data_IF_560633327651
#
_entry.id   IF_560633327651
#
_cell.length_a   1.000
_cell.length_b   1.000
_cell.length_c   1.000
_cell.angle_alpha   90.00
_cell.angle_beta   90.00
_cell.angle_gamma   90.00
#
_symmetry.space_group_name_H-M   'P 1'
#
loop_
_entity.id
_entity.type
_entity.pdbx_description
1 polymer ?
#
# COMPACT_ATOMS: atom_id res chain seq x y z
N UNK A 1 -8.13 -7.09 7.57
CA UNK A 1 -8.31 -8.12 8.44
C UNK A 1 -9.46 -7.57 9.49
N UNK A 2 -10.05 -6.57 9.48
CA UNK A 2 -11.49 -5.98 10.22
C UNK A 2 -12.55 -6.86 9.62
N UNK A 3 -12.54 -6.64 8.10
CA UNK A 3 -13.84 -7.46 7.79
C UNK A 3 -13.37 -9.35 7.94
N UNK A 4 -12.30 -9.21 8.38
CA UNK A 4 -12.92 -11.21 8.17
C UNK A 4 -12.41 -11.39 10.05
N UNK A 5 -12.93 -10.41 10.63
CA UNK A 5 -12.76 -10.94 12.07
C UNK A 5 -11.44 -11.56 12.81
N UNK A 6 -10.35 -11.09 12.00
CA UNK A 6 -8.90 -11.79 12.55
C UNK A 6 -8.73 -11.35 14.15
N UNK A 7 -8.01 -11.76 14.92
CA UNK A 7 -7.61 -11.73 16.45
C UNK A 7 -6.81 -10.63 16.67
N UNK A 8 -6.51 -10.16 17.28
CA UNK A 8 -5.26 -9.38 17.63
C UNK A 8 -3.79 -9.95 17.31
N UNK A 9 -4.45 -11.47 18.15
CA UNK A 9 -3.08 -12.17 17.85
C UNK A 9 -2.66 -12.93 16.74
N UNK A 10 -3.77 -12.57 16.26
CA UNK A 10 -3.42 -12.81 14.05
C UNK A 10 -2.33 -11.81 13.65
N UNK A 11 -2.82 -9.97 14.09
CA UNK A 11 -1.98 -9.05 13.45
C UNK A 11 -0.60 -9.55 13.63
N UNK A 12 -0.58 -9.79 15.40
CA UNK A 12 1.07 -9.84 15.53
C UNK A 12 1.67 -10.65 15.43
N UNK A 13 1.70 -11.76 14.26
CA UNK A 13 1.84 -12.75 13.99
C UNK A 13 2.38 -12.69 12.44
N UNK A 14 1.48 -11.55 11.65
CA UNK A 14 1.84 -10.79 10.32
C UNK A 14 2.45 -9.70 10.54
N UNK A 15 2.36 -8.96 11.11
CA UNK A 15 3.35 -7.60 11.24
C UNK A 15 4.53 -8.05 11.20
N UNK A 16 5.99 -7.38 10.85
CA UNK A 16 7.43 -7.66 10.59
C UNK A 16 7.68 -6.74 12.36
N UNK A 17 8.77 -7.09 12.64
CA UNK A 17 9.56 -5.98 13.30
C UNK A 17 10.83 -5.67 12.53
N UNK A 18 11.45 -4.88 12.93
CA UNK A 18 12.62 -3.83 12.59
C UNK A 18 12.08 -2.83 11.38
N UNK A 19 10.78 -2.60 11.30
CA UNK A 19 10.23 -1.17 10.87
C UNK A 19 10.61 0.17 11.52
N UNK A 20 10.54 1.09 10.31
CA UNK A 20 10.38 2.34 11.37
C UNK A 20 8.91 2.68 12.11
N UNK A 21 8.02 1.76 11.94
CA UNK A 21 6.97 2.24 12.79
C UNK A 21 7.01 1.22 13.56
N UNK A 22 6.60 1.45 14.73
CA UNK A 22 6.37 0.78 16.02
C UNK A 22 5.02 -0.25 16.28
N UNK A 23 5.49 -1.72 16.18
CA UNK A 23 4.63 -2.95 16.34
C UNK A 23 3.30 -2.73 17.65
N UNK A 24 3.50 -1.90 18.39
CA UNK A 24 2.42 -1.39 19.29
C UNK A 24 1.57 -0.29 18.56
N UNK A 25 2.22 0.54 17.90
CA UNK A 25 0.87 1.52 16.98
C UNK A 25 -0.23 0.85 16.56
N UNK A 26 0.48 0.09 15.36
CA UNK A 26 -1.22 -1.43 14.67
C UNK A 26 -1.51 -1.81 15.43
N UNK A 27 -1.19 -2.39 16.90
CA UNK A 27 -1.43 -3.33 17.76
C UNK A 27 -2.88 -2.15 18.59
N UNK A 28 -2.34 -1.78 19.44
CA UNK A 28 -2.77 -0.43 20.14
C UNK A 28 -4.40 0.29 19.34
N UNK A 29 -4.02 0.44 17.89
CA UNK A 29 -4.86 1.22 16.80
C UNK A 29 -5.85 -0.41 16.38
N UNK A 30 -6.08 -1.56 17.20
CA UNK A 30 -6.75 -2.40 16.33
C UNK A 30 -8.46 -2.38 16.43
N UNK A 31 -8.39 -1.45 17.60
CA UNK A 31 -10.15 -1.49 17.45
C UNK A 31 -10.20 0.28 16.91
N UNK A 32 -9.05 1.11 16.91
CA UNK A 32 -9.39 2.44 16.24
C UNK A 32 -10.21 2.52 14.90
N UNK A 33 -10.75 3.68 14.83
CA UNK A 33 -10.39 3.59 13.49
C UNK A 33 -9.83 3.97 12.49
N UNK A 34 -9.98 3.88 10.89
CA UNK A 34 -8.66 4.52 10.33
C UNK A 34 -8.35 5.76 9.97
N UNK A 35 -9.41 6.54 10.63
CA UNK A 35 -9.00 8.11 10.89
C UNK A 35 -8.30 8.22 12.06
N UNK A 36 -8.02 7.30 12.96
CA UNK A 36 -7.33 7.98 14.08
C UNK A 36 -5.58 6.86 13.98
N UNK A 37 -5.76 6.06 13.45
CA UNK A 37 -4.84 5.14 12.76
C UNK A 37 -4.07 6.12 12.01
N UNK A 38 -4.76 6.45 11.10
CA UNK A 38 -4.01 7.89 9.80
C UNK A 38 -3.76 8.68 10.80
N UNK A 39 -3.74 9.74 11.76
CA UNK A 39 -3.61 10.44 12.62
C UNK A 39 -2.17 9.91 13.48
N UNK A 40 -2.04 8.42 13.86
CA UNK A 40 -0.88 7.93 14.40
C UNK A 40 0.43 7.87 13.38
N UNK A 41 0.07 7.77 12.21
CA UNK A 41 0.54 7.42 10.99
C UNK A 41 1.14 8.72 10.22
N UNK A 42 0.78 9.72 10.57
CA UNK A 42 0.98 11.44 9.95
C UNK A 42 2.84 11.32 9.93
N UNK A 43 3.01 11.09 10.78
CA UNK A 43 4.54 11.17 10.72
C UNK A 43 5.22 10.84 10.05
N UNK A 44 4.49 9.71 9.51
CA UNK A 44 5.52 8.43 7.93
C UNK A 44 4.89 8.67 6.99
N UNK A 45 3.89 9.70 6.94
CA UNK A 45 3.39 10.55 5.46
C UNK A 45 1.73 9.08 5.22
N UNK A 46 1.31 8.73 5.94
CA UNK A 46 0.31 7.78 5.58
C UNK A 46 -0.71 8.04 6.09
N UNK A 47 -1.10 9.59 6.71
CA UNK A 47 -2.42 9.94 6.85
C UNK A 47 -3.68 9.77 5.70
N UNK A 48 -2.95 10.53 4.70
CA UNK A 48 -3.97 11.34 3.21
C UNK A 48 -4.24 9.71 2.97
N UNK A 49 -3.20 8.98 3.02
CA UNK A 49 -3.42 7.22 2.22
C UNK A 49 -4.71 6.54 2.89
N UNK A 50 -4.49 6.78 5.08
CA UNK A 50 -5.71 5.90 5.45
C UNK A 50 -6.79 7.01 5.34
N UNK A 51 -6.38 7.91 4.84
CA UNK A 51 -8.16 9.07 5.14
C UNK A 51 -8.90 8.75 3.76
N UNK A 52 -7.83 8.92 2.45
CA UNK A 52 -8.73 8.52 1.56
C UNK A 52 -8.78 7.38 0.92
N UNK A 53 -8.02 5.72 1.15
CA UNK A 53 -8.09 4.67 1.40
C UNK A 53 -9.13 4.32 2.09
N UNK A 54 -9.07 4.64 3.42
CA UNK A 54 -10.27 3.87 4.06
C UNK A 54 -11.84 4.74 4.13
N UNK A 55 -12.08 5.92 3.73
CA UNK A 55 -13.21 6.65 3.37
C UNK A 55 -14.18 5.28 2.65
N UNK A 56 -12.94 5.44 1.23
CA UNK A 56 -13.25 4.49 0.31
C UNK A 56 -14.05 3.24 0.77
N UNK A 57 -12.80 2.48 1.57
CA UNK A 57 -13.18 1.03 2.02
C UNK A 57 -14.78 1.01 2.82
N UNK A 58 -15.00 2.29 3.42
CA UNK A 58 -16.01 2.13 4.36
C UNK A 58 -17.37 2.16 3.69
N UNK A 59 -17.13 3.18 2.59
CA UNK A 59 -18.50 3.43 1.78
C UNK A 59 -18.74 2.25 0.91
N UNK A 60 -17.63 1.83 0.00
CA UNK A 60 -17.85 0.82 -0.60
C UNK A 60 -17.89 -0.62 -0.33
N UNK A 61 -16.81 -1.03 0.72
CA UNK A 61 -16.25 -1.75 1.01
C UNK A 61 -15.52 -2.85 0.13
N UNK A 62 -14.55 -1.73 -0.82
CA UNK A 62 -13.70 -2.11 -1.59
C UNK A 62 -12.16 -1.48 -1.35
N UNK A 63 -11.11 -2.49 -1.24
CA UNK A 63 -9.78 -2.13 -1.07
C UNK A 63 -9.19 -1.29 -2.26
N UNK A 64 -9.35 -1.77 -3.33
CA UNK A 64 -8.65 -1.46 -4.93
C UNK A 64 -8.04 0.25 -4.59
N UNK A 65 -8.35 1.19 -3.98
CA UNK A 65 -7.70 3.00 -3.84
C UNK A 65 -7.33 2.46 -3.05
N UNK A 66 -7.09 2.10 -1.54
CA UNK A 66 -6.52 2.04 -0.28
C UNK A 66 -4.77 0.92 -0.73
N UNK A 67 -5.09 -0.05 -1.30
CA UNK A 67 -3.89 -0.47 -1.95
C UNK A 67 -3.35 -0.34 -3.40
N UNK A 68 -3.53 0.63 -3.84
CA UNK A 68 -3.55 1.75 -4.97
C UNK A 68 -2.16 2.17 -4.02
N UNK A 69 -3.03 3.27 -3.50
CA UNK A 69 -2.18 4.58 -2.16
C UNK A 69 -1.05 3.87 -1.41
N UNK A 70 -1.03 2.18 -1.41
CA UNK A 70 0.29 1.78 -0.35
C UNK A 70 1.13 1.44 -1.53
N UNK A 71 0.57 0.71 -2.60
CA UNK A 71 1.60 0.50 -4.07
C UNK A 71 2.44 1.75 -4.26
N UNK A 72 1.48 2.72 -4.46
CA UNK A 72 2.17 4.17 -4.65
C UNK A 72 3.06 4.74 -3.62
N UNK A 73 2.88 4.46 -2.85
CA UNK A 73 3.68 5.24 -1.68
C UNK A 73 5.19 4.24 -1.16
N UNK A 74 4.95 2.86 -2.29
CA UNK A 74 6.00 2.52 -1.40
C UNK A 74 6.79 2.83 -2.87
N UNK A 75 6.25 2.30 -3.80
CA UNK A 75 7.17 3.01 -5.12
C UNK A 75 7.93 4.56 -4.95
N UNK A 76 7.31 5.77 -4.20
CA UNK A 76 7.77 6.68 -4.02
C UNK A 76 8.83 6.44 -3.34
N UNK A 77 8.30 5.53 -1.93
CA UNK A 77 10.00 5.21 -1.10
C UNK A 77 11.47 4.99 -1.45
N UNK A 78 11.21 4.04 -2.67
CA UNK A 78 12.24 3.60 -3.57
C UNK A 78 12.60 4.41 -4.36
N UNK A 79 12.24 5.34 -4.59
CA UNK A 79 12.62 6.32 -5.74
C UNK A 79 13.84 6.65 -5.31
N UNK A 80 14.49 7.25 -4.03
CA UNK A 80 15.31 7.90 -3.69
C UNK A 80 16.83 7.18 -3.47
N UNK A 81 16.45 5.77 -3.73
CA UNK A 81 17.39 4.21 -4.35
C UNK A 81 18.22 4.54 -5.32
N UNK A 82 17.87 5.47 -6.35
CA UNK A 82 18.19 5.74 -7.35
C UNK A 82 19.71 6.89 -7.34
N UNK A 83 19.87 7.04 -6.02
CA UNK A 83 20.72 8.14 -5.39
C UNK A 83 22.39 7.68 -4.63
N UNK A 84 21.21 6.11 -4.70
CA UNK A 84 22.32 5.28 -4.09
C UNK A 84 23.48 4.17 -4.77
N UNK A 85 24.58 4.18 -4.84
CA UNK A 85 25.36 3.74 -5.57
C UNK A 85 26.18 2.87 -5.08
N UNK A 86 25.93 2.13 -3.37
CA UNK A 86 26.90 1.37 -2.80
C UNK A 86 25.29 0.42 -2.24
N UNK A 87 25.49 -0.74 -1.15
CA UNK A 87 24.35 -1.50 -0.51
C UNK A 87 23.26 -2.25 -1.17
N UNK A 88 22.53 -2.67 -0.41
CA UNK A 88 21.27 -3.69 -1.26
C UNK A 88 20.45 -2.75 -1.23
N UNK A 89 19.81 -1.62 -1.28
CA UNK A 89 18.94 -0.50 -1.61
C UNK A 89 18.28 -0.41 -2.81
N UNK A 90 19.97 -0.48 -3.93
CA UNK A 90 19.64 0.03 -5.12
C UNK A 90 18.78 -1.36 -5.91
N UNK A 91 19.03 -2.61 -5.18
CA UNK A 91 18.97 -3.85 -5.41
C UNK A 91 17.38 -4.21 -5.24
N UNK A 92 17.23 -4.39 -3.85
CA UNK A 92 15.80 -3.77 -3.42
C UNK A 92 14.90 -3.16 -4.03
N UNK A 93 15.57 -2.09 -4.48
CA UNK A 93 14.31 -0.53 -4.99
C UNK A 93 13.84 -1.54 -6.98
N UNK A 94 14.93 -1.86 -7.00
CA UNK A 94 14.78 -2.56 -8.95
C UNK A 94 14.07 -3.57 -8.32
N UNK A 95 14.03 -4.45 -7.53
CA UNK A 95 13.33 -5.69 -7.08
C UNK A 95 11.48 -5.35 -7.03
N UNK A 96 11.26 -4.43 -6.05
CA UNK A 96 10.17 -3.78 -6.35
C UNK A 96 9.46 -3.06 -7.37
N UNK A 97 10.22 -2.36 -7.67
CA UNK A 97 10.46 -1.39 -9.07
C UNK A 97 9.61 -2.53 -10.37
N UNK A 98 10.41 -4.03 -10.35
CA UNK A 98 9.76 -5.11 -11.38
C UNK A 98 8.49 -5.23 -10.76
N UNK A 99 8.26 -5.92 -9.41
CA UNK A 99 6.65 -6.17 -9.10
C UNK A 99 6.32 -5.67 -9.49
N UNK A 100 5.90 -3.96 -8.98
CA UNK A 100 5.05 -3.13 -9.60
C UNK A 100 4.78 -3.38 -11.41
N UNK A 101 5.96 -2.91 -11.92
CA UNK A 101 5.61 -3.34 -13.77
C UNK A 101 4.63 -4.39 -13.91
N UNK A 102 5.06 -5.53 -13.07
CA UNK A 102 4.38 -6.50 -13.57
C UNK A 102 3.10 -6.51 -12.38
N UNK A 103 2.79 -6.02 -11.93
CA UNK A 103 1.16 -5.99 -11.39
C UNK A 103 0.49 -4.83 -12.69
N UNK A 104 1.19 -3.81 -12.92
CA UNK A 104 0.31 -2.94 -13.94
C UNK A 104 0.20 -3.67 -15.08
N UNK A 105 0.79 -4.36 -15.81
CA UNK A 105 1.19 -4.85 -16.92
C UNK A 105 0.01 -5.81 -16.53
N UNK A 106 -0.25 -7.23 -15.70
CA UNK A 106 -1.50 -7.79 -15.43
C UNK A 106 -2.97 -7.08 -15.54
N UNK A 107 -2.70 -5.61 -14.78
CA UNK A 107 -3.91 -5.19 -14.99
C UNK A 107 -4.75 -4.64 -16.07
N UNK A 108 -3.35 -4.05 -17.03
CA UNK A 108 -3.91 -3.73 -18.18
C UNK A 108 -4.27 -5.35 -18.92
N UNK A 109 -3.50 -5.91 -18.82
CA UNK A 109 -4.23 -7.20 -19.79
C UNK A 109 -5.57 -8.29 -19.56
N UNK A 110 -5.34 -8.25 -17.96
CA UNK A 110 -6.69 -8.49 -17.34
C UNK A 110 -7.65 -7.88 -17.85
N UNK A 111 -7.80 -6.54 -17.64
CA UNK A 111 -8.53 -5.45 -17.73
C UNK A 111 -9.05 -5.50 -19.20
N UNK A 112 -8.55 -5.77 -20.17
CA UNK A 112 -8.59 -5.62 -21.77
C UNK A 112 -9.31 -7.19 -21.90
N UNK A 113 -9.11 -7.77 -21.40
CA UNK A 113 -9.36 -9.37 -21.61
C UNK A 113 -11.09 -9.22 -21.19
N UNK A 114 -10.99 -8.85 -20.11
CA UNK A 114 -12.63 -8.91 -19.65
C UNK A 114 -13.29 -7.56 -20.00
N UNK A 115 -13.01 -6.86 -21.57
CA UNK A 115 -13.53 -5.61 -21.80
C UNK A 115 -13.98 -4.59 -20.85
N UNK A 116 -13.01 -4.42 -19.71
CA UNK A 116 -12.79 -2.75 -18.62
C UNK A 116 -12.86 -1.96 -19.62
N UNK A 117 -13.48 -0.57 -19.61
CA UNK A 117 -13.64 0.55 -19.63
C UNK A 117 -12.29 0.80 -19.71
N UNK A 118 -11.42 1.66 -20.41
CA UNK A 118 -9.79 2.02 -20.49
C UNK A 118 -9.66 2.74 -19.31
N UNK A 119 -10.64 3.83 -19.16
CA UNK A 119 -10.50 4.78 -17.92
C UNK A 119 -10.45 4.01 -16.75
N UNK A 120 -11.78 3.10 -16.26
CA UNK A 120 -11.11 2.08 -15.07
C UNK A 120 -10.00 1.69 -14.79
N UNK A 121 -9.39 0.84 -16.31
CA UNK A 121 -7.86 0.16 -16.18
C UNK A 121 -6.71 1.33 -15.46
N UNK A 122 -6.63 2.20 -16.41
CA UNK A 122 -6.06 3.66 -15.68
C UNK A 122 -5.78 3.99 -14.58
N UNK A 123 -6.98 4.31 -13.75
CA UNK A 123 -7.36 4.04 -12.80
C UNK A 123 -7.02 3.82 -11.60
N UNK A 124 -7.16 2.08 -11.75
CA UNK A 124 -6.39 1.38 -11.05
C UNK A 124 -5.05 1.07 -11.36
N UNK A 125 -3.99 1.70 -11.79
CA UNK A 125 -2.54 1.40 -12.37
C UNK A 125 -2.07 2.82 -11.64
N UNK A 126 -0.60 1.75 -10.83
CA UNK A 126 0.06 2.58 -9.37
C UNK A 126 1.40 3.19 -10.73
N UNK A 127 1.66 4.17 -9.86
CA UNK A 127 3.08 4.82 -10.30
C UNK A 127 4.18 3.97 -10.72
N UNK A 128 4.81 4.41 -11.56
CA UNK A 128 5.76 3.83 -12.19
C UNK A 128 7.06 4.61 -11.65
N UNK A 129 8.18 3.34 -11.57
CA UNK A 129 9.29 3.76 -10.83
C UNK A 129 10.24 4.73 -11.59
N UNK A 130 9.74 5.05 -12.73
CA UNK A 130 10.79 5.47 -13.92
C UNK A 130 9.75 6.94 -13.86
#
# INVERSE_FOLDING_TARGET
>A
LRKIKKSETFLRKVLLEGGKIDLKTFVDSYNDTYQVLGEKLDIYGFKEIMELGAATVEETGKYSLLEKLCDDAKVRYIKDAKFVTTGLEPIAAFYIAKENEIKNLRMVLTGKLAGTAEETIKERLRETYV
#
